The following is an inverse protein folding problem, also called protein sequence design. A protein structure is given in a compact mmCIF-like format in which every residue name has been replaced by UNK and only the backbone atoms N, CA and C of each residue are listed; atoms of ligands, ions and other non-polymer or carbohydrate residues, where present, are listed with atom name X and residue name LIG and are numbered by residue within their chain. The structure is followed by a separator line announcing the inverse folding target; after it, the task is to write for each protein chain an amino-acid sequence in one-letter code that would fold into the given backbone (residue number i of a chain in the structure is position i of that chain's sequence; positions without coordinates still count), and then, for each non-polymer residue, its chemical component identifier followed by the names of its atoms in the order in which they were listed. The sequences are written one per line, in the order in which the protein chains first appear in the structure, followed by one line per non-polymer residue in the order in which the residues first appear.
data_IF_130125881096
#
_entry.id   IF_130125881096
#
_cell.length_a   1.000
_cell.length_b   1.000
_cell.length_c   1.000
_cell.angle_alpha   90.00
_cell.angle_beta   90.00
_cell.angle_gamma   90.00
#
_symmetry.space_group_name_H-M   'P 1'
#
loop_
_entity.id
_entity.type
_entity.pdbx_description
1 polymer ?
#
# COMPACT_ATOMS: atom_id res chain seq x y z
N UNK A 1 -41.28 -3.52 -14.58
CA UNK A 1 -39.85 -3.59 -14.91
C UNK A 1 -39.09 -3.47 -13.90
N UNK A 2 -38.32 -4.36 -13.36
CA UNK A 2 -38.21 -4.26 -12.05
C UNK A 2 -36.09 -4.13 -12.18
N UNK A 3 -35.67 -3.21 -11.68
CA UNK A 3 -34.65 -2.63 -11.67
C UNK A 3 -33.48 -3.15 -11.06
N UNK A 4 -32.65 -3.72 -12.23
CA UNK A 4 -31.58 -4.99 -11.85
C UNK A 4 -30.28 -4.04 -11.12
N UNK A 5 -29.72 -4.84 -10.48
CA UNK A 5 -28.85 -3.71 -9.61
C UNK A 5 -27.20 -4.05 -9.83
N UNK A 6 -27.15 -3.59 -10.67
CA UNK A 6 -26.16 -3.22 -11.98
C UNK A 6 -25.28 -1.99 -12.02
N UNK A 7 -25.58 -1.18 -11.62
CA UNK A 7 -25.03 0.15 -11.49
C UNK A 7 -24.52 0.62 -10.04
N UNK A 8 -23.71 -0.32 -8.87
CA UNK A 8 -23.55 -0.21 -8.25
C UNK A 8 -22.08 0.35 -8.26
N UNK A 9 -21.39 1.72 -8.11
CA UNK A 9 -20.44 2.20 -8.07
C UNK A 9 -19.18 1.40 -8.26
N UNK A 10 -18.18 1.31 -8.89
CA UNK A 10 -17.37 0.23 -8.38
C UNK A 10 -16.30 0.98 -7.84
N UNK A 11 -16.53 0.96 -6.13
CA UNK A 11 -15.44 1.38 -5.33
C UNK A 11 -14.10 1.64 -5.75
N UNK A 12 -13.65 3.26 -5.92
CA UNK A 12 -12.63 3.84 -6.45
C UNK A 12 -11.72 2.87 -5.03
N UNK A 13 -10.62 2.40 -5.40
CA UNK A 13 -9.62 1.82 -4.51
C UNK A 13 -8.86 2.85 -4.24
N UNK A 14 -9.13 2.87 -2.56
CA UNK A 14 -7.90 3.78 -2.07
C UNK A 14 -6.46 3.81 -2.07
N UNK A 15 -5.73 4.56 -2.35
CA UNK A 15 -4.77 4.53 -2.74
C UNK A 15 -3.90 4.74 -1.40
N UNK A 16 -3.78 4.14 -0.56
CA UNK A 16 -2.39 4.43 0.53
C UNK A 16 -1.19 5.19 0.42
N UNK A 17 -1.00 6.13 0.97
CA UNK A 17 0.73 6.13 1.19
C UNK A 17 1.56 5.87 1.60
N UNK A 18 2.91 6.16 1.53
CA UNK A 18 4.16 5.19 1.64
C UNK A 18 3.96 4.77 3.27
N UNK A 19 3.65 6.20 4.06
CA UNK A 19 3.57 6.49 5.20
C UNK A 19 2.60 5.07 6.28
N UNK A 20 1.17 5.65 5.53
CA UNK A 20 0.04 4.35 5.91
C UNK A 20 0.28 2.93 6.13
N UNK A 21 1.10 3.15 4.81
CA UNK A 21 1.55 1.48 4.73
C UNK A 21 2.85 1.30 5.61
N UNK A 22 3.06 1.96 6.15
CA UNK A 22 4.20 1.76 7.22
C UNK A 22 3.44 1.70 8.49
N UNK A 23 2.67 2.52 8.83
CA UNK A 23 1.89 2.41 10.04
C UNK A 23 0.91 1.38 10.35
N UNK A 24 0.65 1.09 9.19
CA UNK A 24 -0.31 -0.51 8.82
C UNK A 24 0.78 -1.42 9.65
N UNK A 25 1.54 -1.72 8.59
CA UNK A 25 2.67 -2.80 8.96
C UNK A 25 3.29 -3.07 10.69
N UNK A 26 3.37 -1.29 11.33
CA UNK A 26 3.59 -1.33 12.61
C UNK A 26 2.74 -1.88 13.56
N UNK A 27 1.16 -1.86 13.25
CA UNK A 27 -0.25 -2.18 13.67
C UNK A 27 -0.33 -3.54 13.68
N UNK A 28 0.63 -3.78 12.89
CA UNK A 28 0.09 -5.76 12.66
C UNK A 28 1.61 -6.37 13.26
N UNK A 29 2.77 -5.74 13.34
CA UNK A 29 3.58 -5.87 15.02
C UNK A 29 3.00 -5.69 15.90
N UNK A 30 1.71 -5.35 16.38
CA UNK A 30 1.81 -5.07 17.63
C UNK A 30 0.40 -5.94 17.94
N UNK A 31 0.56 -6.95 17.14
CA UNK A 31 -0.59 -8.37 17.33
C UNK A 31 -1.85 -7.65 16.97
N UNK A 32 -2.20 -7.08 16.05
CA UNK A 32 -3.48 -6.61 14.97
C UNK A 32 -3.93 -7.52 13.71
N UNK A 33 -5.29 -8.16 14.20
CA UNK A 33 -5.41 -8.73 13.20
C UNK A 33 -5.67 -8.25 11.70
N UNK A 34 -5.39 -9.12 10.45
CA UNK A 34 -5.57 -8.24 9.38
C UNK A 34 -7.40 -7.72 8.95
N UNK A 35 -8.04 -8.59 9.62
CA UNK A 35 -9.43 -7.79 9.41
C UNK A 35 -9.52 -6.53 10.43
N UNK A 36 -9.29 -6.50 11.77
CA UNK A 36 -9.25 -5.54 12.07
C UNK A 36 -8.34 -3.74 11.54
N UNK A 37 -6.97 -4.19 11.25
CA UNK A 37 -6.72 -3.50 10.36
C UNK A 37 -6.67 -3.20 8.67
N UNK A 38 -7.70 -3.80 8.64
CA UNK A 38 -7.97 -3.57 7.18
C UNK A 38 -9.29 -2.95 7.46
N UNK A 39 -10.26 -3.18 8.57
CA UNK A 39 -11.74 -2.34 8.32
C UNK A 39 -11.11 -0.98 9.41
N UNK A 40 -10.21 -0.22 9.64
CA UNK A 40 -9.42 0.79 9.93
C UNK A 40 -9.05 1.00 8.85
N UNK A 41 -8.39 1.00 7.53
CA UNK A 41 -8.22 1.68 6.60
C UNK A 41 -9.79 1.85 5.70
N UNK A 42 -10.42 0.95 5.77
CA UNK A 42 -11.49 0.21 4.98
C UNK A 42 -10.85 -0.32 3.24
N UNK A 43 -9.75 -1.23 4.09
CA UNK A 43 -9.31 -2.28 2.61
C UNK A 43 -9.80 -3.60 3.06
N UNK A 44 -9.61 -4.67 2.07
CA UNK A 44 -10.12 -5.83 1.74
C UNK A 44 -8.81 -6.60 2.88
N UNK A 45 -8.52 -7.43 3.33
CA UNK A 45 -7.90 -8.29 4.19
C UNK A 45 -6.59 -8.71 3.25
N UNK A 46 -7.30 -9.16 2.07
CA UNK A 46 -6.12 -9.57 0.62
C UNK A 46 -5.17 -8.58 0.56
N UNK A 47 -6.15 -7.02 0.46
CA UNK A 47 -4.68 -6.07 0.16
C UNK A 47 -3.95 -6.23 1.51
N UNK A 48 -4.65 -6.05 2.79
CA UNK A 48 -3.66 -6.31 4.05
C UNK A 48 -2.54 -6.73 3.88
N UNK A 49 -2.49 -8.05 3.64
CA UNK A 49 -1.55 -9.33 3.03
C UNK A 49 -0.89 -8.98 2.18
N UNK A 50 -1.21 -8.45 0.73
CA UNK A 50 -0.18 -7.83 -0.31
C UNK A 50 1.04 -6.93 0.45
N UNK A 51 0.22 -5.98 0.83
CA UNK A 51 1.12 -5.17 1.64
C UNK A 51 2.17 -5.37 2.77
N UNK A 52 1.57 -6.59 3.09
CA UNK A 52 2.85 -7.43 4.24
C UNK A 52 3.87 -7.91 3.43
N UNK A 53 2.95 -8.89 2.32
CA UNK A 53 4.52 -9.47 1.46
C UNK A 53 5.15 -8.31 0.64
N UNK A 54 5.03 -6.88 0.50
CA UNK A 54 5.73 -6.23 0.22
C UNK A 54 6.55 -5.05 1.28
N UNK A 55 6.72 -5.77 2.64
CA UNK A 55 6.86 -4.67 3.72
C UNK A 55 8.77 -4.25 3.47
N UNK A 56 9.37 -5.39 3.35
CA UNK A 56 10.35 -4.56 3.08
C UNK A 56 11.04 -3.59 1.87
N UNK A 57 9.99 -3.68 0.80
CA UNK A 57 10.29 -2.79 -0.62
C UNK A 57 9.61 -1.49 0.09
N UNK A 58 8.45 -1.18 1.26
CA UNK A 58 8.08 -0.43 1.25
C UNK A 58 8.81 0.36 2.59
N UNK A 59 9.44 -0.14 3.26
CA UNK A 59 10.33 0.07 4.51
C UNK A 59 11.34 1.26 3.78
N UNK A 60 11.80 0.32 2.99
CA UNK A 60 13.09 0.95 1.92
C UNK A 60 12.62 2.03 1.33
N UNK A 61 11.27 2.26 0.47
CA UNK A 61 11.16 3.34 -0.44
C UNK A 61 10.89 4.20 0.78
N UNK A 62 10.32 4.22 1.94
CA UNK A 62 10.39 5.31 3.20
C UNK A 62 11.31 5.81 3.58
N UNK A 63 12.59 4.91 3.62
CA UNK A 63 13.66 5.51 3.99
C UNK A 63 14.37 6.62 3.12
N UNK A 64 14.52 5.57 1.78
CA UNK A 64 14.52 6.27 0.74
C UNK A 64 14.17 8.02 0.52
N UNK A 65 13.09 7.64 0.68
CA UNK A 65 12.09 9.06 0.53
C UNK A 65 12.71 10.06 1.70
N UNK A 66 12.03 9.76 3.27
CA UNK A 66 12.89 10.16 3.63
C UNK A 66 14.27 11.09 4.10
N UNK A 67 15.15 10.41 3.37
CA UNK A 67 16.46 11.27 2.56
C UNK A 67 16.83 11.99 1.69
N UNK A 68 15.51 11.48 0.81
CA UNK A 68 15.91 12.68 -0.41
C UNK A 68 15.13 13.91 -0.06
N UNK A 69 14.48 14.43 1.33
CA UNK A 69 13.97 15.55 1.73
C UNK A 69 14.86 16.24 2.62
N UNK A 70 16.43 15.52 2.92
CA UNK A 70 17.43 15.96 3.58
C UNK A 70 19.04 16.39 1.99
N UNK A 71 18.68 15.71 1.11
CA UNK A 71 19.93 15.97 -0.04
C UNK A 71 19.20 16.43 -1.11
N UNK A 72 19.61 18.19 -1.64
CA UNK A 72 18.55 18.20 -3.05
C UNK A 72 19.15 17.54 -4.10
N UNK A 73 17.86 16.84 -4.65
CA UNK A 73 17.70 16.66 -6.24
C UNK A 73 18.37 15.43 -7.16
N UNK A 74 18.20 14.49 -7.42
CA UNK A 74 17.89 13.85 -9.09
C UNK A 74 17.39 12.86 -9.28
N UNK A 75 16.82 12.76 -10.26
CA UNK A 75 15.64 12.17 -10.93
C UNK A 75 15.84 10.86 -11.74
N UNK A 76 14.81 9.65 -11.65
CA UNK A 76 15.04 8.89 -12.70
C UNK A 76 15.55 7.63 -12.28
N UNK A 77 14.51 6.13 -11.76
CA UNK A 77 13.93 5.92 -12.64
C UNK A 77 12.94 4.97 -12.20
N UNK A 78 11.66 5.57 -12.22
CA UNK A 78 10.46 4.54 -11.97
C UNK A 78 10.13 3.81 -13.01
N UNK A 79 10.41 3.10 -14.13
CA UNK A 79 10.61 2.14 -14.55
C UNK A 79 11.52 0.64 -14.61
N UNK A 80 12.54 0.51 -14.06
CA UNK A 80 13.29 -0.23 -13.88
C UNK A 80 12.90 -1.31 -12.91
N UNK A 81 12.50 -0.87 -11.64
CA UNK A 81 11.29 -1.67 -11.06
C UNK A 81 10.90 -2.64 -10.95
N UNK A 82 9.82 -2.28 -12.03
CA UNK A 82 8.57 -2.75 -12.33
C UNK A 82 9.03 -3.61 -13.19
N UNK A 83 10.23 -4.33 -13.23
CA UNK A 83 10.80 -5.66 -14.37
C UNK A 83 11.77 -6.25 -13.77
N UNK A 84 11.75 -6.21 -12.57
CA UNK A 84 12.89 -6.77 -11.88
C UNK A 84 12.39 -8.01 -10.91
N UNK A 85 11.31 -8.04 -10.64
CA UNK A 85 10.32 -9.48 -10.03
C UNK A 85 9.92 -10.29 -10.88
N UNK A 86 10.33 -10.46 -12.09
CA UNK A 86 9.84 -11.69 -13.06
C UNK A 86 11.13 -12.49 -13.79
N UNK A 87 12.25 -12.82 -13.27
CA UNK A 87 13.18 -13.63 -13.39
C UNK A 87 13.60 -14.94 -12.52
#
# INVERSE_FOLDING_TARGET
MQPTPEDAPKGKRKMLNIAEKVKLLDMLKEAKSYAAVGCQYGINESSVRSIKEEENNIRRTAAISSNRMQKGLRLFTTTVLYNNCKK
#
